data_IF_530653644619
#
_entry.id   IF_530653644619
#
_cell.length_a   1.000
_cell.length_b   1.000
_cell.length_c   1.000
_cell.angle_alpha   90.00
_cell.angle_beta   90.00
_cell.angle_gamma   90.00
#
_symmetry.space_group_name_H-M   'P 1'
#
loop_
_entity.id
_entity.type
_entity.pdbx_description
1 polymer ?
#
# COMPACT_ATOMS: atom_id res chain seq x y z
N UNK A 1 14.03 12.61 10.95
CA UNK A 1 13.13 11.14 11.25
C UNK A 1 11.75 11.12 10.17
N UNK A 2 11.43 10.22 9.45
CA UNK A 2 9.89 10.71 8.57
C UNK A 2 9.15 10.12 9.26
N UNK A 3 8.16 11.39 9.48
CA UNK A 3 6.88 11.13 10.11
C UNK A 3 5.38 10.31 9.35
N UNK A 4 5.47 9.35 10.32
CA UNK A 4 3.68 8.83 9.55
C UNK A 4 2.53 9.87 9.72
N UNK A 5 1.93 10.58 8.46
CA UNK A 5 0.71 11.12 8.84
C UNK A 5 -0.52 10.72 8.18
N UNK A 6 -1.13 10.90 8.94
CA UNK A 6 -2.79 10.23 8.94
C UNK A 6 -3.80 11.52 9.33
N UNK A 7 -4.27 11.43 7.72
CA UNK A 7 -4.97 12.28 7.76
C UNK A 7 -6.54 12.31 7.65
N UNK A 8 -7.65 13.00 7.97
CA UNK A 8 -9.10 13.18 7.47
C UNK A 8 -9.48 12.32 6.77
N UNK A 9 -10.57 11.74 6.52
CA UNK A 9 -10.69 11.22 5.23
C UNK A 9 -11.20 12.10 3.94
N UNK A 10 -10.56 11.92 2.80
CA UNK A 10 -10.58 12.76 2.01
C UNK A 10 -11.63 12.67 0.95
N UNK A 11 -12.78 13.36 0.54
CA UNK A 11 -13.57 12.71 -0.78
C UNK A 11 -12.61 12.61 -1.88
N UNK A 12 -11.98 13.07 -2.08
CA UNK A 12 -11.04 12.93 -3.74
C UNK A 12 -10.54 11.36 -3.74
N UNK A 13 -10.76 10.88 -2.52
CA UNK A 13 -9.30 9.54 -2.82
C UNK A 13 -10.31 8.41 -3.89
N UNK A 14 -11.38 8.29 -4.03
CA UNK A 14 -12.36 7.51 -5.55
C UNK A 14 -12.13 8.37 -6.47
N UNK A 15 -12.31 9.77 -6.68
CA UNK A 15 -11.22 10.15 -7.89
C UNK A 15 -9.72 9.67 -8.20
N UNK A 16 -9.10 9.98 -6.88
CA UNK A 16 -7.35 9.02 -6.95
C UNK A 16 -7.56 7.80 -7.50
N UNK A 17 -8.32 7.03 -7.17
CA UNK A 17 -8.36 5.77 -7.77
C UNK A 17 -8.90 5.76 -8.33
N UNK A 18 -9.59 5.89 -8.99
CA UNK A 18 -10.02 5.68 -10.41
C UNK A 18 -8.98 6.35 -11.45
N UNK A 19 -8.30 7.36 -11.39
CA UNK A 19 -7.20 8.16 -12.19
C UNK A 19 -5.73 6.90 -11.74
N UNK A 20 -5.49 6.59 -11.21
CA UNK A 20 -4.60 5.60 -10.79
C UNK A 20 -5.07 3.74 -11.60
N UNK A 21 -6.46 3.51 -11.35
CA UNK A 21 -7.62 2.85 -11.99
C UNK A 21 -7.40 2.72 -13.66
N UNK A 22 -7.47 4.05 -14.00
CA UNK A 22 -7.15 4.02 -15.49
C UNK A 22 -5.60 3.66 -15.83
N UNK A 23 -4.48 4.03 -15.59
CA UNK A 23 -3.19 3.94 -15.53
C UNK A 23 -2.84 2.59 -15.85
N UNK A 24 -3.67 1.82 -14.89
CA UNK A 24 -3.09 -0.07 -14.27
C UNK A 24 -3.98 -0.55 -15.40
N UNK A 25 -4.93 -0.07 -16.01
CA UNK A 25 -5.63 -0.55 -17.39
C UNK A 25 -5.24 -0.67 -18.28
N UNK A 26 -4.44 0.43 -18.66
CA UNK A 26 -4.08 0.79 -20.22
C UNK A 26 -2.58 0.01 -19.95
N UNK A 27 -2.09 -0.79 -18.71
CA UNK A 27 -0.71 -1.16 -18.93
C UNK A 27 -0.76 -2.68 -18.55
N UNK A 28 -2.19 -2.64 -18.05
CA UNK A 28 -2.41 -4.50 -18.16
C UNK A 28 -3.09 -5.04 -19.28
N UNK A 29 -4.05 -4.11 -20.31
CA UNK A 29 -4.54 -4.39 -21.74
C UNK A 29 -3.69 -4.76 -22.57
N UNK A 30 -2.17 -4.37 -22.65
CA UNK A 30 -1.22 -5.05 -23.63
C UNK A 30 -0.84 -6.51 -23.30
N UNK A 31 -1.17 -6.98 -22.03
CA UNK A 31 -0.79 -8.15 -21.94
C UNK A 31 -2.01 -9.22 -21.65
N UNK A 32 -3.32 -8.43 -21.03
CA UNK A 32 -3.99 -9.28 -20.73
C UNK A 32 -5.63 -9.11 -21.13
N UNK A 33 -6.30 -9.61 -21.68
CA UNK A 33 -7.36 -8.91 -21.97
C UNK A 33 -8.66 -8.66 -20.81
N UNK A 34 -9.69 -7.80 -20.44
CA UNK A 34 -10.17 -7.37 -19.43
C UNK A 34 -10.46 -8.32 -18.70
N UNK A 35 -11.08 -8.78 -19.30
CA UNK A 35 -11.82 -10.61 -18.89
C UNK A 35 -11.20 -10.94 -17.41
N UNK A 36 -9.50 -11.42 -17.79
CA UNK A 36 -8.51 -11.79 -16.83
C UNK A 36 -8.29 -10.90 -15.52
N UNK A 37 -8.42 -9.80 -15.51
CA UNK A 37 -8.49 -8.77 -13.81
C UNK A 37 -9.03 -8.22 -13.72
N UNK A 38 -9.40 -7.73 -12.62
CA UNK A 38 -9.96 -6.50 -11.82
C UNK A 38 -8.98 -5.79 -10.87
N UNK A 39 -8.92 -4.57 -10.98
CA UNK A 39 -8.51 -3.99 -10.12
C UNK A 39 -9.24 -2.96 -8.78
N UNK A 40 -9.50 -3.16 -8.15
CA UNK A 40 -10.22 -3.06 -6.80
C UNK A 40 -9.70 -2.00 -5.60
N UNK A 41 -10.24 -0.94 -5.37
CA UNK A 41 -9.96 0.15 -4.41
C UNK A 41 -9.95 -0.29 -2.85
N UNK A 42 -8.95 -0.72 -2.51
CA UNK A 42 -8.93 -1.41 -0.84
C UNK A 42 -8.07 -0.22 0.29
N UNK A 43 -7.97 -1.17 1.16
CA UNK A 43 -7.36 -0.23 1.80
C UNK A 43 -8.11 0.57 2.60
N UNK A 44 -7.32 1.52 3.48
CA UNK A 44 -7.97 3.02 4.40
C UNK A 44 -8.86 3.66 3.79
N UNK A 45 -8.20 4.10 2.74
CA UNK A 45 -8.95 5.20 2.00
C UNK A 45 -10.15 4.55 0.81
N UNK A 46 -10.31 3.41 0.78
CA UNK A 46 -11.41 2.80 0.55
C UNK A 46 -12.65 2.87 1.35
N UNK A 47 -12.42 3.17 2.28
CA UNK A 47 -13.56 3.42 3.27
C UNK A 47 -13.92 4.90 3.59
N UNK A 48 -15.38 5.37 3.14
CA UNK A 48 -15.69 6.14 3.48
C UNK A 48 -15.69 6.71 4.89
N UNK A 49 -15.15 8.39 5.60
CA UNK A 49 -15.04 8.55 6.86
C UNK A 49 -13.89 8.20 7.93
N UNK A 50 -13.46 7.33 7.00
CA UNK A 50 -11.90 6.40 7.63
C UNK A 50 -10.79 7.50 7.72
N UNK A 51 -10.35 7.91 8.42
CA UNK A 51 -8.91 8.70 8.42
C UNK A 51 -7.77 7.85 8.01
N UNK A 52 -6.64 8.23 7.09
CA UNK A 52 -5.80 7.38 6.38
C UNK A 52 -4.16 8.07 6.10
N UNK A 53 -3.63 7.36 5.93
CA UNK A 53 -2.57 7.36 5.07
C UNK A 53 -3.04 7.97 3.67
N UNK A 54 -2.72 8.81 2.84
CA UNK A 54 -2.77 9.45 1.84
C UNK A 54 -2.37 8.75 0.58
N UNK A 55 -2.53 7.39 0.76
CA UNK A 55 -1.93 6.48 -0.40
C UNK A 55 -3.22 5.28 -0.36
N UNK A 56 -3.48 5.48 -2.01
CA UNK A 56 -4.71 4.62 -2.56
C UNK A 56 -3.76 3.12 -2.76
N UNK A 57 -4.68 2.32 -1.82
CA UNK A 57 -4.01 0.23 -2.00
C UNK A 57 -4.96 0.05 -2.99
N UNK A 58 -4.66 -0.63 -4.01
CA UNK A 58 -5.32 -1.52 -5.22
C UNK A 58 -4.93 -2.90 -4.98
N UNK A 59 -5.96 -3.63 -5.21
CA UNK A 59 -5.35 -5.08 -5.48
C UNK A 59 -5.87 -5.32 -6.85
N UNK A 60 -4.85 -5.65 -7.47
CA UNK A 60 -4.81 -6.71 -8.95
C UNK A 60 -5.32 -7.88 -8.80
N UNK A 61 -6.17 -8.18 -9.35
CA UNK A 61 -6.79 -9.56 -9.15
C UNK A 61 -7.11 -10.50 -10.21
N UNK A 62 -5.85 -11.24 -10.51
CA UNK A 62 -6.04 -12.21 -11.64
C UNK A 62 -6.08 -13.85 -11.24
N UNK A 63 -6.46 -15.18 -12.14
CA UNK A 63 -5.99 -16.23 -12.09
C UNK A 63 -4.75 -16.73 -11.94
N UNK A 64 -4.14 -17.76 -11.41
CA UNK A 64 -2.84 -18.10 -11.53
C UNK A 64 -2.06 -18.56 -11.88
N UNK A 65 -2.76 -18.63 -13.55
CA UNK A 65 -1.95 -18.72 -14.94
C UNK A 65 -1.58 -17.38 -15.37
N UNK A 66 -2.28 -16.12 -14.94
CA UNK A 66 -2.34 -14.57 -15.59
C UNK A 66 -0.91 -14.44 -14.68
N UNK A 67 -0.42 -14.89 -13.48
CA UNK A 67 0.37 -14.00 -12.38
C UNK A 67 1.84 -13.38 -13.16
N UNK A 68 1.94 -14.15 -14.09
CA UNK A 68 3.18 -13.70 -14.57
C UNK A 68 3.37 -12.65 -15.71
N UNK A 69 2.24 -12.29 -16.85
CA UNK A 69 1.53 -11.55 -17.82
C UNK A 69 1.32 -10.61 -16.88
N UNK A 70 0.54 -10.50 -15.82
CA UNK A 70 0.68 -9.47 -15.05
C UNK A 70 1.45 -8.26 -14.24
N UNK A 71 2.51 -9.56 -14.26
CA UNK A 71 4.12 -8.82 -13.33
C UNK A 71 4.62 -8.67 -14.57
N UNK A 72 4.54 -9.10 -15.62
CA UNK A 72 5.10 -8.34 -17.00
C UNK A 72 4.64 -6.99 -17.37
N UNK A 73 3.32 -7.20 -17.51
CA UNK A 73 2.68 -5.70 -17.48
C UNK A 73 2.81 -4.40 -16.57
N UNK A 74 3.20 -4.89 -14.89
CA UNK A 74 3.42 -3.81 -14.34
C UNK A 74 5.58 -3.85 -14.58
N UNK A 75 5.57 -4.46 -14.39
CA UNK A 75 7.09 -4.28 -14.90
C UNK A 75 7.91 -3.27 -15.84
N UNK A 76 6.98 -3.46 -17.07
CA UNK A 76 6.92 -2.67 -18.35
C UNK A 76 6.22 -1.11 -18.23
N UNK A 77 5.84 -1.26 -16.83
CA UNK A 77 4.92 0.20 -17.23
C UNK A 77 5.69 0.92 -15.48
N UNK A 78 6.70 0.79 -15.46
CA UNK A 78 7.53 1.51 -14.34
C UNK A 78 7.02 1.21 -12.72
N UNK A 79 6.63 -0.29 -12.75
CA UNK A 79 6.40 -0.84 -11.24
C UNK A 79 7.64 -1.95 -11.12
N UNK A 80 7.97 -1.58 -10.25
CA UNK A 80 9.13 -2.92 -9.30
C UNK A 80 8.68 -3.13 -8.11
N UNK A 81 8.60 -4.71 -8.49
CA UNK A 81 8.42 -6.01 -7.61
C UNK A 81 9.04 -5.51 -6.05
N UNK A 82 8.52 -5.23 -5.22
CA UNK A 82 8.49 -4.99 -3.37
C UNK A 82 8.26 -5.93 -2.85
N UNK A 83 9.41 -6.48 -2.22
CA UNK A 83 9.05 -8.22 -1.66
C UNK A 83 8.36 -7.43 -0.31
N UNK A 84 7.10 -7.88 0.43
CA UNK A 84 6.57 -7.37 1.94
C UNK A 84 7.27 -8.83 2.76
N UNK A 85 7.81 -8.20 3.93
CA UNK A 85 7.93 -9.20 4.95
C UNK A 85 6.90 -9.36 5.71
N UNK A 86 6.70 -10.65 5.98
CA UNK A 86 5.18 -10.93 6.87
C UNK A 86 4.13 -10.71 6.34
N UNK A 87 4.06 -10.70 4.94
CA UNK A 87 3.05 -10.61 3.61
C UNK A 87 2.48 -11.94 3.99
N UNK A 88 1.09 -12.07 3.08
CA UNK A 88 0.34 -13.95 3.21
C UNK A 88 0.12 -13.55 1.01
N UNK A 89 0.68 -14.63 0.64
CA UNK A 89 -0.02 -15.15 -0.79
C UNK A 89 -0.05 -14.19 -1.77
N UNK A 90 0.74 -12.57 -1.84
CA UNK A 90 0.40 -11.38 -2.73
C UNK A 90 1.67 -10.89 -3.04
N UNK A 91 1.34 -10.66 -4.29
CA UNK A 91 2.76 -9.25 -4.35
C UNK A 91 2.66 -8.44 -4.30
N UNK A 92 3.87 -7.16 -4.21
CA UNK A 92 3.47 -5.90 -4.11
C UNK A 92 4.58 -5.27 -5.02
N UNK A 93 3.61 -3.89 -5.28
CA UNK A 93 4.72 -3.43 -6.41
C UNK A 93 4.74 -1.79 -5.93
N UNK A 94 5.61 -1.25 -6.38
CA UNK A 94 5.80 0.18 -6.31
C UNK A 94 6.48 0.62 -7.42
N UNK A 95 5.34 1.84 -7.30
CA UNK A 95 5.44 2.77 -8.76
C UNK A 95 7.13 3.78 -8.78
N UNK A 96 7.84 3.51 -9.73
CA UNK A 96 9.44 3.81 -9.57
C UNK A 96 9.23 5.37 -9.38
N UNK A 97 8.05 6.22 -9.73
CA UNK A 97 8.25 7.71 -9.60
C UNK A 97 8.00 8.13 -8.35
N UNK A 98 7.97 7.02 -7.15
CA UNK A 98 7.44 7.61 -6.40
C UNK A 98 7.98 6.71 -4.91
N UNK A 99 9.53 6.90 -5.76
CA UNK A 99 10.39 6.01 -5.06
C UNK A 99 11.05 6.20 -3.03
N UNK A 100 10.09 7.28 -2.73
CA UNK A 100 10.12 7.67 -1.75
C UNK A 100 8.66 7.10 -0.44
N UNK A 101 8.51 5.96 -0.05
CA UNK A 101 7.26 6.00 0.16
C UNK A 101 7.28 5.64 2.00
N UNK A 102 8.59 6.13 2.10
CA UNK A 102 8.83 6.81 3.39
C UNK A 102 8.69 8.28 3.60
N UNK A 103 7.98 8.88 2.66
CA UNK A 103 6.75 10.62 2.38
C UNK A 103 5.61 10.22 2.65
N UNK A 104 5.10 9.60 3.58
CA UNK A 104 3.69 9.39 4.17
C UNK A 104 2.98 10.86 3.99
N UNK A 105 3.33 11.82 3.96
CA UNK A 105 2.88 13.35 4.37
C UNK A 105 3.21 14.18 3.51
N UNK A 106 3.62 13.76 2.04
CA UNK A 106 4.06 14.91 0.97
C UNK A 106 3.26 14.27 -0.04
N UNK A 107 2.09 14.97 -1.39
CA UNK A 107 2.44 14.80 -2.64
C UNK A 107 3.54 14.58 -3.11
N UNK A 108 3.34 13.44 -4.03
CA UNK A 108 4.63 12.92 -4.88
C UNK A 108 5.24 14.05 -5.70
N UNK A 109 6.39 13.69 -6.03
CA UNK A 109 7.31 14.66 -6.54
C UNK A 109 6.66 14.74 -8.05
N UNK A 110 5.61 14.56 -8.86
CA UNK A 110 4.81 14.71 -10.09
C UNK A 110 3.38 14.94 -9.52
N UNK A 111 3.29 14.93 -8.69
CA UNK A 111 1.68 15.94 -7.99
C UNK A 111 0.52 15.03 -7.90
N UNK A 112 0.81 13.60 -8.06
CA UNK A 112 0.04 12.32 -8.87
C UNK A 112 -0.36 11.73 -7.09
N UNK A 113 -1.42 11.05 -7.30
CA UNK A 113 -2.25 10.24 -6.05
C UNK A 113 -1.26 9.28 -5.76
N UNK A 114 -0.52 8.87 -4.67
CA UNK A 114 0.22 8.46 -4.05
C UNK A 114 -0.27 6.89 -3.93
N UNK A 115 0.57 5.52 -4.55
CA UNK A 115 -0.48 4.55 -4.73
C UNK A 115 0.46 3.35 -4.14
N UNK A 116 0.11 2.23 -3.48
CA UNK A 116 0.51 0.92 -3.27
C UNK A 116 -0.52 -0.34 -3.72
N UNK A 117 0.11 -0.88 -4.88
CA UNK A 117 -0.04 -1.53 -5.63
C UNK A 117 0.13 -2.99 -5.09
N UNK A 118 -1.23 -4.38 -5.19
CA UNK A 118 -1.14 -6.05 -4.59
C UNK A 118 -1.25 -6.71 -5.63
N UNK A 119 -0.68 -7.62 -6.37
CA UNK A 119 -1.18 -8.24 -7.61
C UNK A 119 -1.25 -9.80 -6.19
N UNK A 120 -2.80 -9.93 -7.00
CA UNK A 120 -3.25 -11.33 -5.84
C UNK A 120 -4.36 -11.93 -6.96
N UNK A 121 -4.30 -13.50 -6.37
CA UNK A 121 -5.30 -14.40 -7.58
C UNK A 121 -6.19 -14.52 -6.49
N UNK A 122 -7.06 -14.44 -7.57
CA UNK A 122 -8.82 -14.40 -7.45
C UNK A 122 -9.38 -15.16 -5.63
N UNK A 123 -8.46 -16.67 -5.40
CA UNK A 123 -8.67 -17.05 -4.18
C UNK A 123 -7.55 -16.86 -3.27
N UNK A 124 -6.74 -15.81 -3.65
CA UNK A 124 -5.62 -15.41 -2.40
C UNK A 124 -6.12 -14.56 -1.12
N UNK A 125 -5.52 -15.29 0.11
CA UNK A 125 -6.28 -15.07 1.47
C UNK A 125 -5.46 -13.59 1.72
N UNK A 126 -4.80 -12.89 1.43
CA UNK A 126 -4.49 -11.62 1.28
C UNK A 126 -5.95 -10.86 0.29
N UNK A 127 -5.92 -10.89 -0.66
CA UNK A 127 -7.55 -10.22 -0.90
C UNK A 127 -8.51 -10.29 -0.52
N UNK A 128 -8.94 -12.01 0.08
CA UNK A 128 -9.94 -11.72 1.29
C UNK A 128 -9.77 -11.16 2.21
N UNK A 129 -8.84 -10.92 2.96
CA UNK A 129 -8.53 -10.17 4.22
C UNK A 129 -8.56 -8.69 3.71
N UNK A 130 -7.94 -7.99 2.44
CA UNK A 130 -8.23 -6.84 2.24
C UNK A 130 -10.16 -6.17 2.63
N UNK A 131 -10.52 -7.34 1.36
CA UNK A 131 -11.92 -7.83 1.28
C UNK A 131 -13.13 -7.49 2.64
N UNK A 132 -12.64 -8.42 3.33
CA UNK A 132 -13.58 -8.52 4.92
C UNK A 132 -13.39 -7.32 5.56
N UNK A 133 -11.99 -6.76 5.94
CA UNK A 133 -11.76 -5.65 6.29
C UNK A 133 -12.23 -4.59 5.66
N UNK A 134 -12.38 -4.10 4.73
CA UNK A 134 -13.22 -3.41 3.68
C UNK A 134 -14.92 -3.22 3.96
N UNK A 135 -15.24 -4.80 3.57
CA UNK A 135 -16.61 -5.02 4.11
C UNK A 135 -17.10 -4.58 5.02
N UNK A 136 -16.39 -5.49 6.67
CA UNK A 136 -16.92 -4.95 8.13
C UNK A 136 -16.54 -3.87 8.68
N UNK A 137 -15.72 -2.83 8.25
CA UNK A 137 -15.76 -1.19 8.53
C UNK A 137 -16.51 -0.65 7.57
N UNK A 138 -17.11 -0.71 6.52
CA UNK A 138 -18.26 -0.26 5.87
C UNK A 138 -19.56 -0.36 6.27
N UNK A 139 -19.40 -1.34 7.20
CA UNK A 139 -21.05 -2.11 8.25
C UNK A 139 -21.06 -1.72 9.46
N UNK A 140 -20.09 -1.25 10.00
CA UNK A 140 -19.62 -1.01 11.29
C UNK A 140 -19.16 0.32 11.42
N UNK A 141 -19.78 1.18 12.04
CA UNK A 141 -19.44 2.60 12.11
C UNK A 141 -18.52 2.89 13.52
N UNK A 142 -18.69 2.01 14.85
CA UNK A 142 -18.02 1.91 15.74
C UNK A 142 -16.66 1.52 15.59
N UNK A 143 -16.40 0.00 15.19
CA UNK A 143 -15.09 -0.51 14.61
C UNK A 143 -14.10 0.75 13.45
N UNK A 144 -15.17 0.92 12.77
CA UNK A 144 -14.19 2.16 11.99
C UNK A 144 -13.45 3.45 12.55
N UNK A 145 -14.73 4.11 13.54
CA UNK A 145 -14.12 4.47 14.40
C UNK A 145 -12.90 4.42 15.16
N UNK A 146 -12.91 3.48 15.65
CA UNK A 146 -11.76 2.77 16.54
C UNK A 146 -10.25 2.64 16.06
N UNK A 147 -10.62 2.01 14.42
CA UNK A 147 -9.54 1.79 13.74
C UNK A 147 -8.86 3.22 13.40
N UNK A 148 -10.03 4.29 13.58
CA UNK A 148 -9.39 5.29 12.75
C UNK A 148 -8.73 6.31 14.11
N UNK A 149 -9.27 6.05 15.28
CA UNK A 149 -8.51 6.71 16.94
C UNK A 149 -7.53 6.27 16.82
N UNK A 150 -7.20 4.70 16.16
CA UNK A 150 -5.90 3.86 17.08
C UNK A 150 -4.91 3.98 15.97
N UNK A 151 -5.21 4.57 14.79
CA UNK A 151 -4.46 5.36 13.93
C UNK A 151 -3.68 6.73 14.18
N UNK A 152 -4.78 7.80 14.34
CA UNK A 152 -4.48 8.72 14.94
C UNK A 152 -3.05 9.15 15.82
N UNK A 153 -3.70 7.91 17.27
CA UNK A 153 -2.59 8.04 18.03
C UNK A 153 -1.37 7.37 17.63
N UNK A 154 -1.09 6.45 16.67
CA UNK A 154 -0.08 6.36 16.93
C UNK A 154 0.83 7.35 15.84
N UNK A 155 0.23 8.22 15.24
CA UNK A 155 0.96 8.95 14.34
C UNK A 155 1.44 10.31 15.49
N UNK A 156 1.07 10.41 17.04
CA UNK A 156 1.57 11.11 18.32
C UNK A 156 3.07 10.50 18.84
N UNK A 157 2.93 9.06 18.55
CA UNK A 157 4.61 8.50 19.20
C UNK A 157 5.65 8.39 18.63
N UNK A 158 5.82 8.85 17.77
CA UNK A 158 7.16 8.96 16.82
C UNK A 158 7.56 7.64 16.87
N UNK A 159 6.46 7.22 15.97
CA UNK A 159 6.91 5.49 16.01
C UNK A 159 7.02 5.49 14.08
N UNK A 160 8.09 4.71 14.25
CA UNK A 160 8.90 3.96 12.89
C UNK A 160 7.69 2.98 11.81
N UNK A 161 7.56 3.36 10.58
CA UNK A 161 6.84 2.41 9.92
C UNK A 161 6.42 1.08 10.25
N UNK A 162 7.33 0.93 10.60
CA UNK A 162 7.07 -0.76 11.31
C UNK A 162 6.67 -1.07 13.03
N UNK A 163 6.81 0.22 13.96
CA UNK A 163 6.21 0.42 15.09
C UNK A 163 4.71 0.01 14.74
N UNK A 164 4.54 1.59 13.79
CA UNK A 164 2.86 1.99 13.20
C UNK A 164 2.36 0.82 12.84
N UNK A 165 2.86 -0.34 11.90
CA UNK A 165 2.15 -1.53 11.29
C UNK A 165 1.96 -2.66 13.01
N UNK A 166 2.47 -3.02 13.32
CA UNK A 166 2.32 -3.70 14.91
C UNK A 166 1.41 -3.23 15.23
N UNK A 167 1.41 -2.44 15.93
CA UNK A 167 0.08 -1.26 16.89
C UNK A 167 -0.51 -1.67 16.42
N UNK A 168 -0.83 -1.68 14.49
CA UNK A 168 -3.11 -1.81 14.50
C UNK A 168 -3.36 -3.16 14.44
N UNK A 169 -2.31 -4.37 14.77
CA UNK A 169 -2.90 -5.63 14.61
C UNK A 169 -3.67 -5.75 15.69
N UNK A 170 -3.98 -5.64 16.99
CA UNK A 170 -5.00 -5.70 17.36
C UNK A 170 -6.59 -5.13 17.51
N UNK A 171 -6.61 -4.07 16.85
CA UNK A 171 -7.75 -3.60 15.79
C UNK A 171 -8.19 -4.29 14.78
N UNK A 172 -7.26 -4.66 13.91
CA UNK A 172 -7.10 -5.48 12.69
C UNK A 172 -7.70 -6.85 12.95
N UNK A 173 -7.31 -7.64 13.76
CA UNK A 173 -7.84 -8.71 14.41
C UNK A 173 -9.28 -8.95 14.65
N UNK A 174 -9.65 -7.84 15.27
CA UNK A 174 -10.61 -7.44 16.09
C UNK A 174 -11.96 -7.81 14.79
N UNK A 175 -11.48 -6.66 13.67
CA UNK A 175 -12.40 -6.55 12.18
C UNK A 175 -12.31 -7.59 11.98
N UNK A 176 -11.42 -8.82 11.34
CA UNK A 176 -11.43 -9.76 10.97
C UNK A 176 -11.75 -10.67 11.51
N UNK A 177 -12.27 -10.94 13.33
CA UNK A 177 -13.15 -11.81 13.64
C UNK A 177 -14.66 -11.71 13.37
N UNK A 178 -14.24 -10.35 13.21
CA UNK A 178 -16.08 -9.83 13.56
C UNK A 178 -16.34 -9.91 11.79
N UNK A 179 -15.90 -9.72 10.48
CA UNK A 179 -16.14 -10.04 9.39
C UNK A 179 -16.46 -11.12 8.50
N UNK A 180 -15.19 -12.43 9.29
CA UNK A 180 -14.95 -13.18 8.48
C UNK A 180 -15.72 -14.43 9.31
N UNK A 181 -16.28 -15.19 8.16
CA UNK A 181 -16.53 -16.93 8.44
C UNK A 181 -15.70 -17.39 9.42
N UNK A 182 -15.80 -18.84 10.39
CA UNK A 182 -14.97 -19.60 10.75
C UNK A 182 -14.03 -20.23 9.44
N UNK A 183 -14.33 -20.47 8.92
CA UNK A 183 -13.61 -21.03 7.23
C UNK A 183 -12.63 -20.05 6.59
N UNK A 184 -13.05 -18.74 6.86
CA UNK A 184 -12.17 -17.65 5.46
C UNK A 184 -11.16 -17.01 7.08
N UNK A 185 -11.17 -17.26 8.41
CA UNK A 185 -10.43 -16.86 9.04
C UNK A 185 -9.40 -18.20 9.25
N UNK A 186 -9.96 -19.65 9.32
CA UNK A 186 -9.22 -20.34 9.24
C UNK A 186 -8.36 -20.29 7.72
N UNK A 187 -8.84 -19.90 7.19
CA UNK A 187 -7.79 -19.94 5.64
C UNK A 187 -6.81 -18.88 5.55
N UNK A 188 -7.36 -17.66 5.94
CA UNK A 188 -6.36 -16.64 6.40
C UNK A 188 -5.09 -16.79 7.00
N UNK A 189 -5.79 -17.64 8.33
CA UNK A 189 -4.10 -17.69 9.11
C UNK A 189 -3.54 -18.77 8.79
N UNK A 190 -4.03 -19.74 7.67
CA UNK A 190 -3.57 -21.17 7.44
C UNK A 190 -2.32 -20.70 6.52
N UNK A 191 -2.44 -19.87 5.53
CA UNK A 191 -1.41 -19.08 5.08
C UNK A 191 0.22 -19.16 5.49
N UNK A 192 1.23 -19.50 5.25
CA UNK A 192 3.01 -19.10 5.31
C UNK A 192 2.86 -17.77 5.43
N UNK A 193 3.31 -17.04 6.34
CA UNK A 193 3.96 -15.79 6.46
C UNK A 193 5.00 -15.92 5.40
N UNK A 194 5.41 -14.64 5.09
CA UNK A 194 6.88 -14.89 3.88
C UNK A 194 7.91 -14.26 5.03
N UNK A 195 8.85 -15.19 5.73
CA UNK A 195 10.05 -15.10 6.08
C UNK A 195 10.99 -14.29 5.35
N UNK A 196 11.65 -13.42 5.92
CA UNK A 196 12.66 -12.99 5.41
C UNK A 196 14.26 -13.39 5.43
N UNK A 197 14.68 -14.35 5.18
CA UNK A 197 16.34 -14.29 5.32
C UNK A 197 16.90 -13.00 5.66
N UNK A 198 17.47 -13.31 6.94
CA UNK A 198 18.10 -12.00 7.75
C UNK A 198 19.05 -11.32 6.96
N UNK A 199 19.74 -11.87 5.94
CA UNK A 199 20.87 -11.24 4.83
C UNK A 199 20.16 -10.26 4.30
N UNK A 200 19.01 -10.77 3.63
CA UNK A 200 18.25 -9.98 2.64
C UNK A 200 17.48 -8.74 3.33
N UNK A 201 17.23 -8.58 4.40
CA UNK A 201 16.66 -7.98 5.35
C UNK A 201 17.64 -6.46 5.57
N UNK A 202 19.35 -7.04 5.53
CA UNK A 202 20.10 -6.63 6.00
C UNK A 202 20.37 -5.18 4.90
N UNK A 203 20.65 -6.29 3.71
CA UNK A 203 20.39 -5.31 2.73
C UNK A 203 19.68 -4.81 1.94
N UNK A 204 18.48 -4.86 1.78
CA UNK A 204 17.17 -4.29 1.95
C UNK A 204 17.36 -3.06 2.84
N UNK A 205 17.74 -3.25 4.33
CA UNK A 205 17.58 -1.79 4.96
C UNK A 205 18.87 -0.45 4.34
N UNK A 206 19.76 -1.32 4.46
CA UNK A 206 21.03 -0.75 3.73
C UNK A 206 20.62 0.16 2.69
N UNK A 207 20.06 -0.32 1.49
CA UNK A 207 19.71 -0.08 0.21
C UNK A 207 18.78 1.34 0.69
N UNK A 208 17.71 1.04 1.32
CA UNK A 208 16.70 1.85 1.52
C UNK A 208 17.49 3.28 2.23
N UNK A 209 18.69 2.68 3.19
CA UNK A 209 19.39 4.15 4.10
C UNK A 209 20.30 4.84 2.66
N UNK A 210 20.33 3.90 1.53
CA UNK A 210 21.75 4.71 0.54
C UNK A 210 20.49 5.49 -0.43
N UNK A 211 19.19 4.74 -1.12
CA UNK A 211 18.21 5.59 -1.69
C UNK A 211 17.61 7.07 -0.96
N UNK A 212 17.51 6.97 0.50
CA UNK A 212 16.89 8.23 1.26
C UNK A 212 18.39 9.41 1.30
N UNK A 213 19.41 8.23 1.89
CA UNK A 213 20.56 9.71 1.53
C UNK A 213 21.09 10.15 0.25
N UNK A 214 20.69 9.66 -0.98
CA UNK A 214 20.69 10.22 -2.68
C UNK A 214 19.79 11.15 -2.42
N UNK A 215 18.69 10.94 -2.30
CA UNK A 215 17.79 11.69 -2.50
C UNK A 215 17.34 13.09 -1.69
N UNK A 216 17.94 13.07 -0.20
CA UNK A 216 18.40 14.06 0.65
C UNK A 216 19.74 14.95 -0.18
N UNK A 217 20.54 14.37 -0.40
CA UNK A 217 21.76 15.12 -1.00
C UNK A 217 21.18 15.45 -2.56
N UNK A 218 20.62 15.09 -3.41
CA UNK A 218 20.20 16.16 -4.55
C UNK A 218 19.04 16.83 -4.62
N UNK A 219 18.38 16.66 -3.76
CA UNK A 219 17.26 17.77 -2.99
C UNK A 219 18.08 19.30 -2.05
N UNK A 220 19.19 19.25 -1.43
CA UNK A 220 19.91 19.80 -1.13
C UNK A 220 20.72 20.63 -2.21
N UNK A 221 21.40 20.06 -3.32
CA UNK A 221 21.69 20.34 -4.29
C UNK A 221 21.10 21.46 -5.47
N UNK A 222 19.69 20.97 -5.72
CA UNK A 222 18.63 21.94 -6.10
C UNK A 222 18.34 22.99 -5.77
N UNK A 223 18.29 22.66 -4.17
CA UNK A 223 17.87 23.85 -3.12
C UNK A 223 19.09 25.27 -3.54
N UNK A 224 20.46 24.75 -3.14
CA UNK A 224 21.72 25.66 -3.11
C UNK A 224 21.85 26.09 -4.64
N UNK A 225 21.50 25.63 -5.80
CA UNK A 225 21.28 25.99 -7.17
C UNK A 225 20.10 27.30 -7.56
N UNK A 226 18.86 27.47 -7.07
CA UNK A 226 18.15 28.00 -6.97
C UNK A 226 18.67 28.90 -5.93
N UNK A 227 19.50 29.60 -5.13
CA UNK A 227 19.71 30.43 -3.64
C UNK A 227 20.97 31.27 -4.41
N UNK A 228 21.90 30.36 -5.71
CA UNK A 228 22.84 30.99 -6.43
C UNK A 228 22.50 31.81 -7.68
N UNK A 229 20.95 31.48 -7.89
CA UNK A 229 20.29 31.89 -9.33
C UNK A 229 19.90 33.41 -8.80
N UNK A 230 18.88 33.54 -7.50
CA UNK A 230 18.75 34.80 -6.86
C UNK A 230 19.43 36.04 -6.09
N UNK A 231 21.08 36.16 -6.76
CA UNK A 231 21.68 36.98 -6.03
C UNK A 231 22.06 37.40 -7.52
#
# INVERSE_FOLDING_TARGET
MLQINVVPYNPEWPAHFEFIRAQLDDALADFLPKEKYEIIHVGSTSIPGLAAKPIIDLDIVVDAEDIMEATMALTANGYTYAYEANGIDRMVFRYDKHALDSGASKPTEDGTPRRAVYLNKRTGAALLNHLIVQRTLMNDPELRKEYGDVKLELVGEHSSIGAYGGKKNPVLSKILEKGATPEELRYIRSKPKRRIDEKLQAARKARIEADEKRVLADGKAEAGQADATAS
#
